data_IF_029676057476
#
_entry.id   IF_029676057476
#
_cell.length_a   1.000
_cell.length_b   1.000
_cell.length_c   1.000
_cell.angle_alpha   90.00
_cell.angle_beta   90.00
_cell.angle_gamma   90.00
#
_symmetry.space_group_name_H-M   'P 1'
#
loop_
_entity.id
_entity.type
_entity.pdbx_description
1 polymer ?
#
# COMPACT_ATOMS: atom_id res chain seq x y z
N UNK A 1 35.37 15.81 -17.18
CA UNK A 1 34.75 15.15 -16.76
C UNK A 1 33.28 14.32 -18.08
N UNK A 2 33.56 12.92 -18.45
CA UNK A 2 32.16 12.41 -18.73
C UNK A 2 31.22 12.32 -17.84
N UNK A 3 30.13 12.73 -18.69
CA UNK A 3 28.79 12.57 -17.55
C UNK A 3 27.89 11.34 -18.10
N UNK A 4 28.53 10.36 -17.67
CA UNK A 4 27.59 8.71 -17.68
C UNK A 4 27.23 8.91 -16.62
N UNK A 5 25.34 8.22 -17.09
CA UNK A 5 25.31 7.70 -15.66
C UNK A 5 25.35 5.84 -15.40
N UNK A 6 26.45 5.22 -14.17
CA UNK A 6 26.50 4.40 -14.01
C UNK A 6 25.46 3.34 -12.84
N UNK A 7 24.02 4.09 -12.59
CA UNK A 7 22.93 3.73 -12.04
C UNK A 7 22.63 2.67 -12.77
N UNK A 8 21.85 1.63 -12.00
CA UNK A 8 21.22 0.51 -12.40
C UNK A 8 19.35 1.11 -12.49
N UNK A 9 19.11 1.50 -13.77
CA UNK A 9 17.77 1.63 -14.27
C UNK A 9 16.65 0.72 -13.47
N UNK A 10 15.85 1.19 -12.85
CA UNK A 10 15.02 0.18 -11.96
C UNK A 10 14.05 -0.23 -13.46
N UNK A 11 13.36 -1.40 -13.05
CA UNK A 11 13.24 -2.01 -14.29
C UNK A 11 11.56 -1.74 -13.39
N UNK A 12 10.41 -1.19 -14.36
CA UNK A 12 9.21 -1.05 -14.12
C UNK A 12 8.67 -2.71 -13.81
N UNK A 13 8.93 -2.98 -12.72
CA UNK A 13 8.05 -4.33 -11.83
C UNK A 13 6.81 -4.00 -11.49
N UNK A 14 5.72 -4.33 -12.57
CA UNK A 14 4.56 -4.43 -12.22
C UNK A 14 4.11 -4.31 -10.50
N UNK A 15 3.89 -3.39 -10.62
CA UNK A 15 3.89 -2.58 -8.76
C UNK A 15 2.59 -3.38 -8.00
N UNK A 16 3.14 -3.51 -6.91
CA UNK A 16 2.03 -4.52 -5.89
C UNK A 16 0.51 -3.95 -6.40
N UNK A 17 -0.19 -4.91 -7.06
CA UNK A 17 -1.87 -4.06 -7.08
C UNK A 17 -2.36 -3.42 -6.21
N UNK A 18 -1.86 -3.27 -4.96
CA UNK A 18 -2.62 -2.65 -3.97
C UNK A 18 -1.55 -1.71 -3.45
N UNK A 19 -0.54 -1.02 -4.76
CA UNK A 19 0.19 -0.10 -4.65
C UNK A 19 1.13 -0.12 -2.82
N UNK A 20 1.49 -0.69 -2.28
CA UNK A 20 1.84 -0.30 -1.06
C UNK A 20 3.77 -1.27 -1.87
N UNK A 21 4.61 -0.31 -1.86
CA UNK A 21 5.53 -0.30 -2.48
C UNK A 21 7.22 -0.51 -1.47
N UNK A 22 7.36 -0.06 -0.46
CA UNK A 22 8.09 -0.53 0.52
C UNK A 22 7.71 -1.06 2.16
N UNK A 23 8.54 -1.36 2.59
CA UNK A 23 8.11 -2.07 3.93
C UNK A 23 9.61 -1.70 5.01
N UNK A 24 9.40 -1.49 6.39
CA UNK A 24 10.50 -0.84 7.18
C UNK A 24 10.21 -1.88 8.37
N UNK A 25 10.96 -2.91 8.95
CA UNK A 25 10.76 -3.60 10.07
C UNK A 25 11.66 -2.30 11.12
N UNK A 26 10.58 -2.11 12.03
CA UNK A 26 11.15 -1.65 12.90
C UNK A 26 11.89 -2.16 14.28
N UNK A 27 12.82 -1.97 15.24
CA UNK A 27 13.90 -2.23 16.50
C UNK A 27 12.89 -2.86 17.13
N UNK A 28 11.40 -2.64 17.54
CA UNK A 28 10.50 -3.11 18.56
C UNK A 28 9.83 -3.89 18.18
N UNK A 29 10.25 -4.73 16.80
CA UNK A 29 9.28 -5.54 16.10
C UNK A 29 8.11 -5.11 15.25
N UNK A 30 7.77 -4.19 15.49
CA UNK A 30 6.90 -3.37 14.22
C UNK A 30 7.11 -3.08 13.17
N UNK A 31 6.37 -2.51 12.26
CA UNK A 31 6.73 -2.34 10.83
C UNK A 31 6.07 -1.07 10.37
N UNK A 32 6.65 -0.14 9.49
CA UNK A 32 6.30 0.71 8.65
C UNK A 32 6.18 0.41 7.13
N UNK A 33 4.99 0.50 6.50
CA UNK A 33 4.95 0.00 5.14
C UNK A 33 4.19 1.50 4.10
N UNK A 34 5.24 1.69 3.22
CA UNK A 34 4.59 2.99 2.22
C UNK A 34 4.34 2.63 0.87
N UNK A 35 3.23 3.38 -0.01
CA UNK A 35 3.56 3.43 -1.03
C UNK A 35 2.07 4.45 -1.71
N UNK A 36 1.75 4.07 -2.90
CA UNK A 36 0.30 5.17 -3.06
C UNK A 36 -0.56 4.29 -3.79
N UNK A 37 -1.50 5.28 -3.86
CA UNK A 37 -2.50 4.39 -4.88
C UNK A 37 -2.91 5.84 -6.13
N UNK A 38 -2.99 5.48 -6.98
CA UNK A 38 -3.95 6.60 -8.47
C UNK A 38 -4.88 5.41 -9.61
N UNK A 39 -5.97 5.96 -9.95
CA UNK A 39 -6.60 5.26 -10.50
C UNK A 39 -5.83 4.92 -12.23
N UNK A 40 -4.57 5.79 -12.35
CA UNK A 40 -4.11 5.25 -13.51
C UNK A 40 -3.13 3.85 -13.16
N UNK A 41 -2.14 3.88 -12.04
CA UNK A 41 -1.45 2.96 -11.62
C UNK A 41 -2.17 1.77 -11.57
N UNK A 42 -3.65 1.79 -10.77
CA UNK A 42 -4.33 0.65 -10.16
C UNK A 42 -5.85 1.15 -11.13
N UNK A 43 -6.34 0.84 -12.55
CA UNK A 43 -7.41 1.25 -12.91
C UNK A 43 -8.51 -0.03 -12.56
N UNK A 44 -8.31 -0.90 -11.61
CA UNK A 44 -9.08 -1.82 -11.14
C UNK A 44 -9.98 -0.98 -10.04
N UNK A 45 -9.30 -0.07 -9.35
CA UNK A 45 -10.17 0.73 -8.32
C UNK A 45 -11.04 1.78 -9.19
N UNK A 46 -11.52 1.90 -10.39
CA UNK A 46 -12.18 2.63 -10.92
C UNK A 46 -13.30 1.86 -10.95
N UNK A 47 -13.46 0.28 -11.27
CA UNK A 47 -14.77 -0.78 -10.62
C UNK A 47 -15.23 -0.66 -9.22
N UNK A 48 -14.61 0.13 -8.34
CA UNK A 48 -15.12 0.12 -7.01
C UNK A 48 -15.37 1.71 -6.65
N UNK A 49 -16.79 2.46 -6.59
CA UNK A 49 -17.09 3.66 -6.69
C UNK A 49 -18.61 3.19 -5.70
N UNK A 50 -18.54 4.31 -4.94
CA UNK A 50 -19.38 4.40 -3.57
C UNK A 50 -19.89 5.66 -3.72
N UNK A 51 -21.62 5.84 -4.37
CA UNK A 51 -21.87 7.38 -4.53
C UNK A 51 -21.37 8.23 -5.72
N UNK A 52 -20.55 7.63 -6.46
CA UNK A 52 -19.11 7.81 -7.75
C UNK A 52 -18.37 8.62 -7.27
N UNK A 53 -17.66 8.21 -5.77
CA UNK A 53 -15.95 8.21 -5.48
C UNK A 53 -15.39 6.78 -5.64
N UNK A 54 -14.16 6.79 -6.18
CA UNK A 54 -13.40 5.43 -5.93
C UNK A 54 -12.92 5.43 -4.50
N UNK A 55 -12.97 4.47 -4.16
CA UNK A 55 -13.04 4.31 -2.69
C UNK A 55 -11.69 2.76 -2.72
N UNK A 56 -11.14 2.70 -1.84
CA UNK A 56 -9.97 1.66 -2.10
C UNK A 56 -11.07 0.42 -1.18
N UNK A 57 -11.40 -0.60 -1.46
CA UNK A 57 -12.28 -1.50 -1.03
C UNK A 57 -11.24 -3.10 0.21
N UNK A 58 -12.25 -2.83 1.19
CA UNK A 58 -11.86 -3.44 2.54
C UNK A 58 -10.96 -4.83 1.65
N UNK A 59 -10.96 -5.53 1.19
CA UNK A 59 -10.43 -6.34 0.16
C UNK A 59 -8.74 -5.75 0.23
N UNK A 60 -8.52 -4.47 -0.51
CA UNK A 60 -7.80 -4.06 -0.43
C UNK A 60 -7.01 -3.96 0.95
N UNK A 61 -7.68 -3.21 1.86
CA UNK A 61 -7.23 -3.17 3.14
C UNK A 61 -6.63 -4.21 3.80
N UNK A 62 -7.93 -5.72 3.83
CA UNK A 62 -7.21 -6.87 3.96
C UNK A 62 -5.62 -7.03 3.55
N UNK A 63 -5.56 -6.89 2.29
CA UNK A 63 -4.07 -7.51 1.71
C UNK A 63 -3.11 -6.89 2.56
N UNK A 64 -3.42 -5.16 2.84
CA UNK A 64 -2.25 -4.71 3.46
C UNK A 64 -1.98 -5.26 4.61
N UNK A 65 -3.17 -5.64 5.53
CA UNK A 65 -3.20 -6.09 6.60
C UNK A 65 -2.36 -7.37 6.59
N UNK A 66 -2.34 -8.81 5.29
CA UNK A 66 -1.87 -9.89 4.97
C UNK A 66 0.20 -9.37 5.31
N UNK A 67 0.01 -8.47 3.87
CA UNK A 67 1.53 -7.96 3.97
C UNK A 67 2.09 -7.74 5.39
N UNK A 68 1.51 -6.95 5.37
CA UNK A 68 1.95 -6.29 6.94
C UNK A 68 2.29 -7.50 8.27
N UNK A 69 1.62 -8.23 8.15
CA UNK A 69 1.86 -9.90 8.61
C UNK A 69 2.91 -10.61 8.78
N UNK A 70 3.33 -10.96 6.88
CA UNK A 70 4.29 -11.59 6.52
C UNK A 70 5.71 -10.60 7.29
N UNK A 71 5.58 -9.32 7.22
CA UNK A 71 6.51 -8.33 7.90
C UNK A 71 7.02 -8.38 9.27
N UNK A 72 5.69 -8.54 9.91
CA UNK A 72 5.64 -8.92 11.44
C UNK A 72 6.21 -10.25 11.86
N UNK A 73 5.46 -11.32 10.62
CA UNK A 73 4.70 -13.11 11.71
C UNK A 73 4.23 -12.75 12.28
N UNK A 74 3.33 -11.83 12.09
CA UNK A 74 1.72 -11.37 12.24
C UNK A 74 0.38 -12.04 11.72
N UNK A 75 0.60 -14.03 11.44
CA UNK A 75 -0.56 -14.41 10.71
C UNK A 75 -1.94 -14.54 10.93
N UNK A 76 -2.79 -13.81 11.61
CA UNK A 76 -3.56 -13.96 12.24
C UNK A 76 -4.29 -12.30 11.70
N UNK A 77 -5.43 -12.28 11.03
CA UNK A 77 -6.61 -10.82 11.59
C UNK A 77 -7.16 -11.38 11.74
N UNK A 78 -7.60 -11.20 13.14
CA UNK A 78 -8.52 -11.17 14.03
C UNK A 78 -9.70 -10.31 13.89
N UNK A 79 -9.84 -9.34 13.19
CA UNK A 79 -10.98 -7.91 12.38
C UNK A 79 -10.07 -7.48 11.75
N UNK A 80 -10.90 -6.16 11.04
CA UNK A 80 -10.93 -5.40 9.73
C UNK A 80 -11.69 -4.59 10.92
N UNK A 81 -11.18 -3.31 11.28
CA UNK A 81 -12.48 -2.39 11.39
C UNK A 81 -12.23 -0.95 10.73
N UNK A 82 -13.03 -0.85 9.91
CA UNK A 82 -12.59 0.12 8.77
C UNK A 82 -13.72 1.59 9.37
N UNK A 83 -12.89 2.19 9.46
CA UNK A 83 -13.49 3.78 10.51
C UNK A 83 -14.27 4.57 9.02
N UNK A 84 -13.51 4.96 8.61
CA UNK A 84 -14.06 6.19 7.43
C UNK A 84 -13.18 5.23 5.95
N UNK A 85 -14.23 5.86 4.74
CA UNK A 85 -13.26 4.78 3.48
C UNK A 85 -12.09 5.64 2.86
N UNK A 86 -11.36 4.74 2.59
CA UNK A 86 -10.16 5.84 1.67
C UNK A 86 -10.67 6.09 0.50
N UNK A 87 -10.66 7.05 0.07
CA UNK A 87 -10.65 7.70 -1.43
C UNK A 87 -9.57 7.85 -1.82
N UNK A 88 -9.68 7.41 -3.01
CA UNK A 88 -8.51 7.48 -4.58
C UNK A 88 -9.07 8.91 -5.02
N UNK A 89 -8.47 9.81 -5.52
CA UNK A 89 -9.05 11.03 -6.62
C UNK A 89 -8.99 10.71 -7.64
N UNK A 90 -9.70 11.19 -8.38
CA UNK A 90 -9.69 10.91 -9.85
C UNK A 90 -8.52 11.01 -11.05
N UNK A 91 -8.05 12.21 -10.24
CA UNK A 91 -6.68 12.87 -11.33
C UNK A 91 -5.13 12.59 -9.55
N UNK A 92 -4.28 12.22 -10.07
CA UNK A 92 -3.14 12.14 -9.11
C UNK A 92 -2.94 10.86 -8.23
N UNK A 93 -2.51 11.45 -7.00
CA UNK A 93 -2.85 9.92 -6.16
C UNK A 93 -2.63 10.12 -5.18
N UNK A 94 -2.71 9.16 -4.14
CA UNK A 94 -2.75 8.97 -2.50
C UNK A 94 -1.84 8.32 -1.98
N UNK A 95 -1.28 9.07 -0.94
CA UNK A 95 0.46 8.74 -0.48
C UNK A 95 -0.26 7.40 0.74
N UNK A 96 0.11 6.27 0.92
CA UNK A 96 -0.22 5.13 2.03
C UNK A 96 0.72 5.40 3.06
N UNK A 97 0.43 4.99 4.23
CA UNK A 97 1.40 4.96 5.24
C UNK A 97 0.52 3.77 5.99
N UNK A 98 0.96 2.69 6.38
CA UNK A 98 0.57 1.54 7.25
C UNK A 98 1.65 1.46 8.26
N UNK A 99 1.15 1.12 9.40
CA UNK A 99 2.04 1.43 11.06
C UNK A 99 1.06 0.21 11.73
N UNK A 100 2.14 -0.83 11.70
CA UNK A 100 1.99 -2.32 12.77
C UNK A 100 3.13 -1.97 14.14
N UNK A 101 2.10 -1.94 15.20
CA UNK A 101 2.61 -1.91 16.54
C UNK A 101 3.16 -3.27 16.88
N UNK A 102 4.55 -3.29 17.94
CA UNK A 102 5.22 -4.79 18.12
C UNK A 102 3.82 -5.07 18.98
N UNK A 103 4.06 -6.91 18.53
CA UNK A 103 3.08 -7.52 19.60
C UNK A 103 2.97 -7.03 21.20
N UNK A 104 1.86 -6.97 21.54
CA UNK A 104 2.26 -6.48 23.14
C UNK A 104 2.74 -8.31 24.07
#
# INVERSE_FOLDING_TARGET
>A
FQRERYWLEADTAQGDPAGLESAVRLADGGAVLSGSLSLAAQPWLDAHRTHGAAVVPATALLDWAVRAGDETGLPVIAALDEHIPLLVPDEGRVEIQLTVSAAA
#
